data_IF_301566412317
#
_entry.id   IF_301566412317
#
_cell.length_a   1.000
_cell.length_b   1.000
_cell.length_c   1.000
_cell.angle_alpha   90.00
_cell.angle_beta   90.00
_cell.angle_gamma   90.00
#
_symmetry.space_group_name_H-M   'P 1'
#
loop_
_entity.id
_entity.type
_entity.pdbx_description
1 polymer ?
#
# COMPACT_ATOMS: atom_id res chain seq x y z
N UNK A 1 -11.88 -3.63 6.01
CA UNK A 1 -11.32 -3.84 4.77
C UNK A 1 -10.83 -2.13 3.96
N UNK A 2 -10.11 -2.59 2.95
CA UNK A 2 -9.31 -1.37 2.20
C UNK A 2 -10.02 -2.05 0.58
N UNK A 3 -10.93 -1.22 0.26
CA UNK A 3 -11.12 -1.36 -1.51
C UNK A 3 -10.70 -2.81 -2.06
N UNK A 4 -11.46 -3.58 -0.87
CA UNK A 4 -11.69 -5.17 -1.00
C UNK A 4 -10.26 -6.17 -0.87
N UNK A 5 -9.73 -5.64 -0.01
CA UNK A 5 -8.58 -5.73 0.69
C UNK A 5 -9.26 -6.67 1.95
N UNK A 6 -8.63 -8.04 2.38
CA UNK A 6 -9.36 -8.68 3.50
C UNK A 6 -8.43 -8.72 4.70
N UNK A 7 -6.62 -8.46 4.10
CA UNK A 7 -5.97 -8.59 4.90
C UNK A 7 -4.77 -8.27 4.21
N UNK A 8 -3.27 -7.77 4.67
CA UNK A 8 -2.40 -7.03 4.34
C UNK A 8 -1.29 -7.96 3.27
N UNK A 9 -1.66 -9.65 3.40
CA UNK A 9 -1.48 -9.92 2.48
C UNK A 9 -1.70 -10.15 1.40
N UNK A 10 -3.08 -9.74 1.16
CA UNK A 10 -3.94 -9.54 -0.20
C UNK A 10 -3.35 -7.80 -0.66
N UNK A 11 -2.79 -7.02 0.06
CA UNK A 11 -2.51 -5.65 -0.45
C UNK A 11 -0.97 -6.20 -0.93
N UNK A 12 -0.31 -6.57 -0.78
CA UNK A 12 1.11 -7.29 -0.66
C UNK A 12 1.12 -8.21 -2.30
N UNK A 13 -0.41 -8.99 -2.27
CA UNK A 13 -0.25 -9.90 -3.53
C UNK A 13 -1.12 -9.64 -4.82
N UNK A 14 -1.93 -7.78 -4.11
CA UNK A 14 -2.43 -7.29 -5.52
C UNK A 14 -0.94 -6.20 -5.87
N UNK A 15 -0.09 -5.94 -5.39
CA UNK A 15 0.88 -5.08 -5.50
C UNK A 15 1.93 -5.73 -6.34
N UNK A 16 2.04 -7.31 -6.06
CA UNK A 16 2.86 -8.30 -6.71
C UNK A 16 2.21 -8.65 -8.13
N UNK A 17 0.98 -8.46 -8.23
CA UNK A 17 0.21 -9.12 -9.50
C UNK A 17 0.27 -7.82 -10.13
N UNK A 18 0.40 -6.38 -9.38
CA UNK A 18 0.28 -5.56 -10.61
C UNK A 18 1.00 -4.08 -10.91
N UNK A 19 2.62 -5.03 -10.16
CA UNK A 19 3.94 -4.23 -10.20
C UNK A 19 4.12 -3.64 -11.84
N UNK A 20 4.07 -4.25 -12.50
CA UNK A 20 4.47 -3.56 -14.41
C UNK A 20 3.51 -2.32 -14.26
N UNK A 21 2.36 -2.38 -13.57
CA UNK A 21 1.31 -0.57 -13.51
C UNK A 21 1.83 -0.41 -12.93
N UNK A 22 2.16 -0.66 -11.73
CA UNK A 22 2.82 0.31 -10.51
C UNK A 22 3.76 1.20 -10.67
N UNK A 23 4.72 0.55 -11.66
CA UNK A 23 6.14 0.90 -12.10
C UNK A 23 6.37 2.03 -12.99
N UNK A 24 4.82 3.11 -13.38
CA UNK A 24 4.52 4.42 -13.93
C UNK A 24 4.69 4.97 -13.09
N UNK A 25 4.35 4.73 -11.76
CA UNK A 25 4.54 6.00 -10.27
C UNK A 25 6.04 6.15 -9.47
N UNK A 26 5.92 4.42 -9.21
CA UNK A 26 7.90 4.79 -8.84
C UNK A 26 8.42 3.29 -9.32
N UNK A 27 10.05 3.16 -9.28
CA UNK A 27 10.68 2.24 -9.72
C UNK A 27 10.31 1.22 -9.44
N UNK A 28 10.23 0.33 -7.77
CA UNK A 28 10.36 -0.54 -7.00
C UNK A 28 11.17 -1.60 -7.60
N UNK A 29 12.66 -1.01 -7.97
CA UNK A 29 13.55 -1.87 -8.22
C UNK A 29 13.96 -3.05 -7.58
N UNK A 30 13.25 -2.81 -5.98
CA UNK A 30 13.52 -3.95 -4.91
C UNK A 30 12.14 -5.16 -4.86
N UNK A 31 10.80 -4.70 -5.86
CA UNK A 31 9.59 -5.50 -6.11
C UNK A 31 8.93 -4.40 -4.87
N UNK A 32 7.55 -5.38 -4.52
CA UNK A 32 6.68 -4.41 -3.90
C UNK A 32 7.38 -5.08 -1.96
N UNK A 33 6.77 -4.06 -1.20
CA UNK A 33 7.19 -4.35 0.38
C UNK A 33 6.39 -5.18 0.89
N UNK A 34 6.48 -6.01 1.65
CA UNK A 34 6.18 -7.55 2.79
C UNK A 34 4.75 -6.52 2.98
N UNK A 35 3.81 -7.17 3.23
CA UNK A 35 2.33 -7.19 4.42
C UNK A 35 3.20 -6.34 5.67
N UNK A 36 4.32 -6.83 6.04
CA UNK A 36 4.69 -6.30 7.60
C UNK A 36 5.37 -5.49 7.82
N UNK A 37 5.87 -5.05 6.03
CA UNK A 37 6.17 -3.31 5.74
C UNK A 37 5.37 -2.42 5.59
N UNK A 38 4.62 -2.75 5.01
CA UNK A 38 2.95 -1.95 4.69
C UNK A 38 2.35 -1.70 6.26
N UNK A 39 2.28 -2.71 6.72
CA UNK A 39 1.71 -2.41 8.21
C UNK A 39 2.52 -2.01 8.65
N UNK A 40 3.65 -1.66 8.50
CA UNK A 40 4.56 -0.70 9.79
C UNK A 40 4.61 0.56 9.36
N UNK A 41 4.38 1.02 8.07
CA UNK A 41 4.19 2.08 7.29
C UNK A 41 3.43 2.70 7.29
N UNK A 42 2.13 2.06 7.24
CA UNK A 42 0.34 2.44 7.57
C UNK A 42 0.37 3.00 9.02
N UNK A 43 0.70 2.34 10.15
CA UNK A 43 0.83 2.58 11.42
C UNK A 43 1.45 4.04 11.66
N UNK A 44 2.35 4.21 11.24
CA UNK A 44 3.41 5.28 11.49
C UNK A 44 2.34 6.60 11.00
N UNK A 45 1.72 6.66 10.25
CA UNK A 45 1.15 7.68 9.41
C UNK A 45 -0.13 8.68 10.42
N UNK A 46 -0.02 9.69 10.08
CA UNK A 46 -0.80 10.65 10.89
C UNK A 46 -2.05 10.27 10.09
N UNK A 47 -3.57 9.72 11.08
CA UNK A 47 -4.40 9.36 10.32
C UNK A 47 -5.32 10.45 10.18
N UNK A 48 -5.40 11.65 10.98
CA UNK A 48 -5.92 12.95 11.14
C UNK A 48 -5.58 13.64 10.00
N UNK A 49 -4.11 13.79 9.60
CA UNK A 49 -3.46 14.43 8.55
C UNK A 49 -3.45 13.52 6.72
N UNK A 50 -3.76 12.27 7.00
CA UNK A 50 -4.09 11.57 6.06
C UNK A 50 -5.56 11.70 5.56
N UNK A 51 -6.44 11.55 6.71
CA UNK A 51 -8.14 11.71 6.11
C UNK A 51 -8.09 13.00 5.99
N UNK A 52 -7.90 14.35 5.86
CA UNK A 52 -7.68 15.93 5.36
C UNK A 52 -7.21 15.66 3.93
N UNK A 53 -6.14 14.92 3.50
CA UNK A 53 -5.61 14.87 2.32
C UNK A 53 -6.50 14.04 1.61
N UNK A 54 -7.20 12.84 1.26
CA UNK A 54 -7.15 11.74 0.89
C UNK A 54 -8.98 11.68 0.99
N UNK A 55 -9.91 11.75 1.76
CA UNK A 55 -11.00 11.79 1.64
C UNK A 55 -11.93 13.19 2.16
N UNK A 56 -11.59 14.23 2.78
CA UNK A 56 -12.66 15.16 2.76
C UNK A 56 -11.77 16.18 1.67
#
# INVERSE_FOLDING_TARGET
MICGADSWDDIELFGKSKLVFLRQYLPYEFGIPSDDTLRRFFRTIDTTQFQRLFVE
#
